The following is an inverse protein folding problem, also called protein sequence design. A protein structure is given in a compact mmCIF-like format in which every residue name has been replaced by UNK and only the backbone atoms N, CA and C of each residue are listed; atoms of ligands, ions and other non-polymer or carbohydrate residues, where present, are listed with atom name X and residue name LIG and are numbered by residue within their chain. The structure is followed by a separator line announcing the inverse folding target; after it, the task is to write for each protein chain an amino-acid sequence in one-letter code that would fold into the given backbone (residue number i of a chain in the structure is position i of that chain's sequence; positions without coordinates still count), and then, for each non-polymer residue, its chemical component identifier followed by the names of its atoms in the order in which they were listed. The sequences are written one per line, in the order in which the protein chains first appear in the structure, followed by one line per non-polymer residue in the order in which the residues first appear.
data_IF_245927700974
#
_entry.id   IF_245927700974
#
_cell.length_a   1.000
_cell.length_b   1.000
_cell.length_c   1.000
_cell.angle_alpha   90.00
_cell.angle_beta   90.00
_cell.angle_gamma   90.00
#
_symmetry.space_group_name_H-M   'P 1'
#
loop_
_entity.id
_entity.type
_entity.pdbx_description
1 polymer ?
#
# COMPACT_ATOMS: atom_id res chain seq x y z
N UNK A 1 -32.74 -88.91 -19.25
CA UNK A 1 -33.78 -88.33 -20.14
C UNK A 1 -34.31 -87.25 -19.78
N UNK A 2 -34.30 -86.55 -21.08
CA UNK A 2 -35.03 -86.18 -22.29
C UNK A 2 -36.47 -85.58 -21.62
N UNK A 3 -36.69 -85.13 -22.26
CA UNK A 3 -36.65 -83.90 -23.51
C UNK A 3 -38.19 -82.66 -23.37
N UNK A 4 -37.75 -81.76 -24.59
CA UNK A 4 -38.67 -81.19 -24.96
C UNK A 4 -38.84 -80.07 -24.36
N UNK A 5 -38.98 -78.36 -24.75
CA UNK A 5 -39.09 -77.91 -25.96
C UNK A 5 -40.53 -78.07 -26.10
N UNK A 6 -41.33 -76.08 -26.45
CA UNK A 6 -41.01 -75.05 -27.10
C UNK A 6 -42.35 -74.37 -26.52
N UNK A 7 -42.42 -72.44 -26.61
CA UNK A 7 -41.89 -72.43 -28.26
C UNK A 7 -42.09 -70.53 -28.24
N UNK A 8 -40.76 -69.90 -28.60
CA UNK A 8 -41.08 -68.23 -28.93
C UNK A 8 -42.13 -67.01 -28.78
N UNK A 9 -41.51 -65.84 -28.41
CA UNK A 9 -41.65 -65.11 -29.39
C UNK A 9 -40.98 -63.67 -29.66
N UNK A 10 -40.70 -62.70 -30.73
CA UNK A 10 -39.54 -62.15 -31.18
C UNK A 10 -40.09 -60.59 -31.21
N UNK A 11 -39.38 -59.46 -30.39
CA UNK A 11 -39.21 -58.80 -30.89
C UNK A 11 -37.69 -58.23 -30.22
N UNK A 12 -36.55 -56.94 -30.86
CA UNK A 12 -36.69 -56.84 -32.22
C UNK A 12 -36.10 -55.14 -32.10
N UNK A 13 -34.59 -54.85 -32.81
CA UNK A 13 -34.15 -53.71 -32.69
C UNK A 13 -32.91 -53.46 -31.56
N UNK A 14 -32.11 -52.41 -31.36
CA UNK A 14 -30.92 -52.62 -32.87
C UNK A 14 -30.04 -51.85 -32.48
N UNK A 15 -28.74 -52.07 -32.82
CA UNK A 15 -27.57 -51.20 -32.37
C UNK A 15 -27.11 -50.38 -33.01
N UNK A 16 -26.53 -49.23 -32.26
CA UNK A 16 -26.32 -47.92 -32.37
C UNK A 16 -24.71 -47.87 -31.44
N UNK A 17 -23.42 -48.04 -32.09
CA UNK A 17 -22.50 -47.43 -31.66
C UNK A 17 -22.02 -45.76 -31.71
N UNK A 18 -22.20 -45.32 -30.31
CA UNK A 18 -22.15 -43.55 -30.44
C UNK A 18 -20.58 -43.92 -29.89
N UNK A 19 -19.28 -42.99 -30.47
CA UNK A 19 -18.27 -42.70 -30.32
C UNK A 19 -18.24 -41.02 -30.07
N UNK A 20 -19.37 -40.86 -29.05
CA UNK A 20 -19.58 -39.06 -28.95
C UNK A 20 -17.48 -38.86 -28.61
N UNK A 21 -17.00 -38.39 -29.58
CA UNK A 21 -16.04 -37.02 -29.75
C UNK A 21 -16.85 -35.72 -28.75
N UNK A 22 -16.78 -35.72 -27.75
CA UNK A 22 -16.77 -34.49 -27.18
C UNK A 22 -16.19 -33.23 -27.75
N UNK A 23 -16.61 -32.27 -27.48
CA UNK A 23 -15.99 -30.78 -28.31
C UNK A 23 -15.48 -30.59 -26.49
N UNK A 24 -14.09 -29.71 -26.81
CA UNK A 24 -13.93 -29.61 -25.44
C UNK A 24 -14.01 -28.47 -24.76
N UNK A 25 -15.18 -28.31 -23.49
CA UNK A 25 -15.73 -27.53 -22.82
C UNK A 25 -14.73 -26.71 -22.23
N UNK A 26 -14.56 -25.65 -23.27
CA UNK A 26 -14.34 -24.19 -22.96
C UNK A 26 -14.89 -23.61 -22.02
N UNK A 27 -14.28 -23.20 -20.26
CA UNK A 27 -14.90 -23.14 -19.25
C UNK A 27 -14.57 -21.59 -19.37
N UNK A 28 -15.68 -21.02 -19.79
CA UNK A 28 -15.22 -19.39 -19.93
C UNK A 28 -16.24 -18.98 -18.80
N UNK A 29 -15.86 -18.54 -17.49
CA UNK A 29 -16.24 -18.72 -16.11
C UNK A 29 -16.97 -17.31 -16.28
N UNK A 30 -18.34 -17.59 -15.43
CA UNK A 30 -18.77 -16.36 -15.90
C UNK A 30 -18.90 -15.17 -15.35
N UNK A 31 -17.41 -14.95 -13.73
CA UNK A 31 -17.11 -13.81 -13.69
C UNK A 31 -15.99 -13.13 -14.65
N UNK A 32 -15.72 -13.57 -15.79
CA UNK A 32 -14.58 -13.46 -17.25
C UNK A 32 -15.66 -12.32 -17.92
N UNK A 33 -17.01 -12.88 -18.22
CA UNK A 33 -17.75 -12.22 -18.84
C UNK A 33 -17.99 -10.69 -17.71
N UNK A 34 -18.37 -11.05 -16.92
CA UNK A 34 -19.04 -9.94 -16.18
C UNK A 34 -18.00 -8.37 -15.43
N UNK A 35 -16.42 -8.98 -15.48
CA UNK A 35 -15.13 -8.08 -14.84
C UNK A 35 -14.40 -8.42 -15.90
N UNK A 36 -13.72 -9.45 -17.14
CA UNK A 36 -12.61 -9.43 -17.65
C UNK A 36 -12.79 -8.60 -18.65
N UNK A 37 -14.33 -7.29 -19.18
CA UNK A 37 -14.14 -6.21 -20.40
C UNK A 37 -13.15 -5.27 -20.62
N UNK A 38 -11.93 -5.08 -19.20
CA UNK A 38 -11.11 -3.76 -19.72
C UNK A 38 -9.55 -3.77 -19.94
N UNK A 39 -9.03 -5.54 -20.48
CA UNK A 39 -7.99 -6.08 -20.48
C UNK A 39 -7.74 -6.49 -21.79
N UNK A 40 -8.55 -6.59 -22.72
CA UNK A 40 -8.50 -7.07 -24.38
C UNK A 40 -7.77 -5.47 -25.19
N UNK A 41 -6.98 -4.44 -24.19
CA UNK A 41 -6.13 -3.54 -24.84
C UNK A 41 -5.10 -4.12 -25.61
N UNK A 42 -4.85 -4.97 -26.64
CA UNK A 42 -3.31 -5.48 -27.61
C UNK A 42 -2.65 -3.98 -28.09
N UNK A 43 -2.24 -3.33 -27.48
CA UNK A 43 -1.40 -1.92 -27.47
C UNK A 43 -0.93 -2.05 -29.23
N UNK A 44 -1.57 -1.01 -30.54
CA UNK A 44 -0.91 -1.06 -31.39
C UNK A 44 0.66 -0.56 -31.56
N UNK A 45 1.05 -1.48 -32.12
CA UNK A 45 2.42 -1.32 -32.26
C UNK A 45 2.91 -0.10 -33.38
N UNK A 46 2.90 1.39 -32.44
CA UNK A 46 2.78 2.66 -33.51
C UNK A 46 4.41 2.36 -34.58
N UNK A 47 4.72 1.75 -35.02
CA UNK A 47 5.91 1.61 -36.08
C UNK A 47 6.24 3.51 -36.99
N UNK A 48 7.16 4.04 -35.89
CA UNK A 48 7.31 5.33 -36.31
C UNK A 48 8.34 5.18 -37.80
N UNK A 49 8.48 6.09 -38.34
CA UNK A 49 8.35 6.41 -40.31
C UNK A 49 9.85 6.25 -39.94
N UNK A 50 10.88 6.17 -39.28
CA UNK A 50 12.11 6.13 -38.77
C UNK A 50 13.22 5.41 -37.96
N UNK A 51 12.46 4.03 -37.96
CA UNK A 51 13.37 3.54 -37.14
C UNK A 51 14.20 2.14 -38.51
N UNK A 52 15.20 2.52 -38.90
CA UNK A 52 16.30 1.87 -39.29
C UNK A 52 16.89 0.82 -38.34
N UNK A 53 16.21 -0.46 -38.93
CA UNK A 53 16.57 -1.56 -37.60
C UNK A 53 17.90 -2.20 -37.95
N UNK A 54 18.69 -1.80 -37.15
CA UNK A 54 19.95 -2.19 -36.38
C UNK A 54 20.78 -2.09 -35.60
N UNK A 55 19.96 -2.13 -34.21
CA UNK A 55 21.33 -2.93 -33.21
C UNK A 55 20.29 -3.86 -32.26
N UNK A 56 20.36 -4.71 -31.49
CA UNK A 56 19.97 -5.53 -30.27
C UNK A 56 20.75 -4.82 -28.95
N UNK A 57 20.33 -3.44 -28.90
CA UNK A 57 20.77 -2.66 -27.59
C UNK A 57 20.19 -3.36 -26.36
N UNK A 58 21.46 -4.36 -26.27
CA UNK A 58 20.87 -5.07 -24.51
C UNK A 58 20.68 -4.15 -23.77
N UNK A 59 18.91 -3.47 -23.45
CA UNK A 59 19.04 -3.40 -22.50
C UNK A 59 19.52 -3.92 -21.12
N UNK A 60 20.47 -3.54 -20.39
CA UNK A 60 20.94 -4.08 -19.55
C UNK A 60 20.10 -3.87 -18.28
N UNK A 61 18.61 -4.49 -17.93
CA UNK A 61 17.95 -4.17 -17.12
C UNK A 61 18.48 -4.34 -15.41
N UNK A 62 19.11 -2.48 -15.62
CA UNK A 62 18.89 -2.05 -14.07
C UNK A 62 17.48 -2.12 -13.57
N UNK A 63 17.13 -2.70 -12.40
CA UNK A 63 15.97 -3.20 -12.21
C UNK A 63 15.22 -1.48 -12.17
N UNK A 64 14.58 -1.48 -12.77
CA UNK A 64 13.06 -0.30 -12.38
C UNK A 64 12.32 -0.54 -11.81
N UNK A 65 13.10 -0.23 -9.89
CA UNK A 65 12.31 0.09 -8.98
C UNK A 65 11.31 0.93 -9.82
N UNK A 66 10.23 0.16 -9.59
CA UNK A 66 9.10 0.89 -10.24
C UNK A 66 8.81 2.69 -9.17
N UNK A 67 7.96 3.42 -9.44
CA UNK A 67 7.14 4.46 -8.65
C UNK A 67 6.63 3.74 -7.32
N UNK A 68 7.20 2.85 -6.67
CA UNK A 68 6.26 2.19 -5.78
C UNK A 68 6.35 2.96 -4.26
N UNK A 69 5.85 2.61 -3.56
CA UNK A 69 5.31 2.75 -2.27
C UNK A 69 7.15 2.60 -1.20
N UNK A 70 7.51 3.69 -1.01
CA UNK A 70 8.48 3.86 0.43
C UNK A 70 7.90 3.61 1.50
N UNK A 71 8.14 2.75 2.29
CA UNK A 71 8.20 2.22 3.49
C UNK A 71 9.47 2.68 4.68
N UNK A 72 9.03 3.51 5.48
CA UNK A 72 10.02 3.40 6.81
C UNK A 72 9.82 2.23 7.66
N UNK A 73 10.71 1.58 8.21
CA UNK A 73 10.98 0.53 8.88
C UNK A 73 12.03 0.61 10.54
N UNK A 74 11.64 0.54 11.11
CA UNK A 74 11.47 0.41 12.21
C UNK A 74 12.59 -0.89 13.01
N UNK A 75 13.93 -0.46 12.69
CA UNK A 75 14.82 -1.71 12.91
C UNK A 75 15.15 -2.99 13.83
N UNK A 76 14.52 -2.46 15.14
CA UNK A 76 14.32 -3.05 15.85
C UNK A 76 13.22 -4.19 16.52
N UNK A 77 11.81 -3.57 15.86
CA UNK A 77 11.26 -4.70 16.56
C UNK A 77 10.39 -4.40 14.53
N UNK A 78 10.77 -4.05 13.79
CA UNK A 78 10.26 -4.27 12.19
C UNK A 78 9.23 -3.67 11.82
N UNK A 79 8.70 -2.90 12.61
CA UNK A 79 7.51 -2.04 12.57
C UNK A 79 7.60 -0.75 11.45
N UNK A 80 7.00 -0.68 10.40
CA UNK A 80 6.40 -0.22 9.19
C UNK A 80 5.55 0.85 9.47
N UNK A 81 5.55 1.94 8.31
CA UNK A 81 4.56 2.81 8.08
C UNK A 81 5.41 3.58 6.85
N UNK A 82 3.84 3.88 5.89
CA UNK A 82 4.45 4.11 4.26
C UNK A 82 4.83 5.82 4.63
N UNK A 83 5.62 6.19 3.44
CA UNK A 83 6.34 7.43 3.69
C UNK A 83 5.29 7.95 2.35
N UNK A 84 5.02 9.36 2.68
CA UNK A 84 4.24 9.88 1.50
C UNK A 84 5.34 10.81 1.10
N UNK A 85 4.87 11.09 -0.29
CA UNK A 85 6.14 12.33 -0.96
C UNK A 85 6.25 13.52 -0.02
N UNK A 86 7.52 14.01 0.69
CA UNK A 86 7.69 14.92 1.35
C UNK A 86 8.19 16.03 0.70
N UNK A 87 8.00 16.74 -0.29
CA UNK A 87 8.06 18.35 -1.01
C UNK A 87 9.96 17.49 -1.44
N UNK A 88 10.78 18.82 -0.93
CA UNK A 88 11.85 18.55 -1.22
C UNK A 88 13.13 17.79 -0.13
N UNK A 89 12.61 17.64 0.73
CA UNK A 89 12.98 16.36 1.71
C UNK A 89 13.57 14.97 1.30
N UNK A 90 14.63 14.72 1.68
CA UNK A 90 14.30 13.02 1.47
C UNK A 90 13.84 12.00 2.19
N UNK A 91 13.73 10.98 1.45
CA UNK A 91 12.98 9.96 2.69
C UNK A 91 13.76 9.17 4.08
N UNK A 92 15.41 9.53 3.91
CA UNK A 92 15.62 9.21 5.17
C UNK A 92 15.34 10.64 6.27
N UNK A 93 15.13 11.60 6.07
CA UNK A 93 14.99 12.79 6.96
C UNK A 93 13.72 12.76 7.45
N UNK A 94 12.55 12.59 6.66
CA UNK A 94 11.27 12.15 6.58
C UNK A 94 11.14 10.98 7.78
N UNK A 95 11.74 9.41 7.44
CA UNK A 95 11.44 8.49 8.04
C UNK A 95 12.57 9.06 9.61
N UNK A 96 13.62 9.69 9.92
CA UNK A 96 14.73 9.89 11.12
C UNK A 96 12.80 10.68 11.62
N UNK A 97 12.39 12.07 11.21
CA UNK A 97 11.59 12.76 11.68
C UNK A 97 10.46 12.36 12.55
N UNK A 98 9.57 11.36 11.75
CA UNK A 98 8.82 10.15 12.19
C UNK A 98 9.17 9.81 13.99
N UNK A 99 10.79 9.22 13.58
CA UNK A 99 11.07 8.61 14.41
C UNK A 99 12.37 8.64 15.20
N UNK A 100 12.62 10.08 15.78
CA UNK A 100 14.09 10.20 15.93
C UNK A 100 14.70 9.21 17.15
N UNK A 101 13.91 8.35 18.46
CA UNK A 101 14.53 7.61 19.33
C UNK A 101 14.63 6.34 18.87
N UNK A 102 14.39 5.93 17.50
CA UNK A 102 14.76 4.58 17.06
C UNK A 102 16.11 4.37 16.06
N UNK A 103 16.56 3.21 15.71
CA UNK A 103 16.92 3.18 14.26
C UNK A 103 16.12 2.89 13.48
N UNK A 104 16.80 3.51 11.74
CA UNK A 104 15.15 3.36 10.75
C UNK A 104 15.58 2.68 9.79
N UNK A 105 15.52 2.02 8.56
CA UNK A 105 15.68 1.59 7.23
C UNK A 105 14.88 1.73 6.06
N UNK A 106 15.09 2.21 5.11
CA UNK A 106 13.78 2.41 4.44
C UNK A 106 13.73 1.17 3.01
N UNK A 107 12.52 0.67 2.84
CA UNK A 107 12.37 -0.14 1.81
C UNK A 107 11.75 0.44 0.97
N UNK A 108 11.29 -0.18 -0.34
CA UNK A 108 10.23 -0.22 -1.36
C UNK A 108 10.15 -1.18 -2.14
N UNK A 109 8.89 -0.97 -2.30
CA UNK A 109 7.97 -2.14 -3.22
C UNK A 109 6.72 -1.64 -3.66
N UNK A 110 5.37 -2.19 -4.45
CA UNK A 110 4.11 -2.32 -4.55
C UNK A 110 3.58 -2.48 -3.43
N UNK A 111 3.89 -3.56 -2.55
CA UNK A 111 3.48 -3.96 -0.80
C UNK A 111 4.52 -4.00 -0.12
N UNK A 112 4.54 -4.25 1.13
CA UNK A 112 5.54 -4.24 2.11
C UNK A 112 5.97 -5.45 2.38
N UNK A 113 5.80 -6.51 2.12
CA UNK A 113 5.60 -7.56 2.27
C UNK A 113 6.68 -8.91 1.06
N UNK A 114 6.42 -7.93 -0.33
CA UNK A 114 7.19 -7.81 -1.26
C UNK A 114 8.63 -6.60 -1.49
N UNK A 115 8.45 -5.57 -0.64
CA UNK A 115 9.65 -4.55 -0.24
C UNK A 115 10.90 -4.52 -0.08
N UNK A 116 11.68 -3.99 -0.65
CA UNK A 116 13.24 -4.37 -0.58
C UNK A 116 13.87 -2.58 -0.56
N UNK A 117 15.44 -3.54 0.74
CA UNK A 117 16.01 -2.35 0.70
C UNK A 117 16.82 -1.61 -0.44
N UNK A 118 17.50 0.21 -0.93
CA UNK A 118 18.04 -0.15 -1.82
C UNK A 118 18.89 -0.99 -2.34
N UNK A 119 19.57 -1.72 -1.23
CA UNK A 119 20.69 -2.61 -1.75
C UNK A 119 20.06 -4.09 -2.00
N UNK A 120 18.75 -3.84 -2.63
CA UNK A 120 17.93 -5.31 -3.02
C UNK A 120 17.36 -6.30 -1.77
N UNK A 121 17.70 -6.15 -0.86
CA UNK A 121 17.66 -7.10 0.64
C UNK A 121 16.21 -7.55 0.96
N UNK A 122 15.37 -8.38 1.14
CA UNK A 122 14.09 -7.97 1.12
C UNK A 122 13.18 -8.06 2.76
N UNK A 123 12.78 -7.34 2.73
CA UNK A 123 12.16 -6.51 4.22
C UNK A 123 12.36 -7.66 5.54
N UNK A 124 11.73 -8.87 4.65
CA UNK A 124 11.43 -10.32 5.25
C UNK A 124 12.73 -10.55 5.61
N UNK A 125 13.53 -10.14 5.28
CA UNK A 125 15.20 -10.88 5.80
C UNK A 125 15.98 -9.79 6.99
N UNK A 126 15.02 -8.88 7.29
CA UNK A 126 16.04 -7.57 8.54
C UNK A 126 15.61 -8.44 9.71
N UNK A 127 16.41 -8.12 10.57
CA UNK A 127 16.71 -8.73 11.92
C UNK A 127 15.72 -9.02 12.86
N UNK A 128 14.69 -7.86 12.71
CA UNK A 128 13.36 -7.94 13.84
C UNK A 128 12.29 -7.82 12.61
N UNK A 129 12.18 -8.50 11.46
CA UNK A 129 11.12 -8.26 9.90
C UNK A 129 9.98 -8.94 10.68
N UNK A 130 8.97 -7.73 10.50
CA UNK A 130 7.66 -8.11 11.25
C UNK A 130 6.98 -8.37 12.39
N UNK A 131 7.86 -8.15 13.37
CA UNK A 131 8.14 -9.04 15.15
C UNK A 131 7.10 -7.92 15.89
N UNK A 132 7.07 -6.46 15.48
CA UNK A 132 5.93 -5.54 15.89
C UNK A 132 4.48 -6.53 16.05
N UNK A 133 3.80 -7.40 15.17
CA UNK A 133 2.84 -8.00 15.09
C UNK A 133 2.65 -9.42 16.22
N UNK A 134 3.74 -9.56 16.69
CA UNK A 134 3.89 -10.92 17.63
C UNK A 134 4.14 -10.37 19.09
N UNK A 135 4.77 -9.41 19.19
CA UNK A 135 5.11 -8.47 20.30
C UNK A 135 5.47 -7.49 20.63
N UNK A 136 5.30 -6.82 21.32
CA UNK A 136 5.92 -5.14 21.65
C UNK A 136 6.90 -4.97 22.17
N UNK A 137 7.91 -4.68 21.75
CA UNK A 137 9.12 -5.01 22.46
C UNK A 137 9.59 -3.64 22.84
N UNK A 138 10.13 -3.86 24.45
CA UNK A 138 10.35 -2.66 24.92
C UNK A 138 11.37 -1.91 24.70
N UNK A 139 11.39 -0.39 24.99
CA UNK A 139 12.28 0.78 24.53
C UNK A 139 12.43 0.76 22.72
N UNK A 140 11.65 -0.43 21.80
CA UNK A 140 11.23 0.41 20.48
C UNK A 140 10.14 1.41 20.62
N UNK A 141 10.07 2.56 20.53
CA UNK A 141 9.35 3.41 20.04
C UNK A 141 9.51 4.44 19.76
N UNK A 142 9.23 5.08 18.51
CA UNK A 142 9.55 6.60 17.75
C UNK A 142 9.23 7.67 18.34
N UNK A 143 9.00 7.74 19.72
CA UNK A 143 9.02 8.80 21.00
C UNK A 143 9.92 8.33 22.02
N UNK A 144 10.28 7.50 21.86
CA UNK A 144 11.76 6.76 23.40
C UNK A 144 10.97 6.40 24.75
N UNK A 145 8.95 6.83 24.69
CA UNK A 145 8.32 6.73 26.09
C UNK A 145 7.85 5.58 25.95
N UNK A 146 6.78 5.87 24.86
CA UNK A 146 5.17 4.73 25.35
C UNK A 146 6.17 3.62 23.71
N UNK A 147 5.17 2.54 24.30
CA UNK A 147 5.71 1.47 23.42
C UNK A 147 5.28 1.68 21.67
N UNK A 148 4.22 2.45 21.60
CA UNK A 148 3.41 2.65 20.34
C UNK A 148 3.39 3.90 19.65
N UNK A 149 4.17 4.87 20.38
CA UNK A 149 4.24 5.94 20.49
C UNK A 149 4.50 6.51 18.96
N UNK A 150 4.12 7.62 18.55
CA UNK A 150 4.95 8.57 17.59
C UNK A 150 5.52 9.26 17.60
N UNK A 151 6.78 10.11 17.65
CA UNK A 151 7.20 11.29 17.56
C UNK A 151 6.46 12.32 18.21
N UNK A 152 6.62 12.76 18.73
CA UNK A 152 5.76 13.93 19.27
C UNK A 152 6.56 15.56 18.73
N UNK A 153 5.88 15.66 17.43
CA UNK A 153 6.11 17.19 17.07
C UNK A 153 5.69 17.84 17.66
N UNK A 154 6.50 18.87 17.91
CA UNK A 154 6.08 20.32 18.78
C UNK A 154 5.33 21.37 17.52
N UNK A 155 4.13 21.78 18.04
CA UNK A 155 3.75 22.61 17.63
C UNK A 155 4.30 23.99 16.86
N UNK A 156 5.05 24.39 17.10
CA UNK A 156 6.37 25.80 16.83
C UNK A 156 7.52 24.79 15.64
N UNK A 157 7.48 23.18 15.65
CA UNK A 157 8.28 22.82 14.67
C UNK A 157 7.54 22.01 13.29
N UNK A 158 6.41 22.03 13.67
CA UNK A 158 5.66 21.33 12.59
C UNK A 158 5.50 22.22 11.11
N UNK A 159 6.04 21.44 9.88
CA UNK A 159 6.20 22.26 9.21
C UNK A 159 4.47 22.19 7.90
N UNK A 160 3.81 21.46 8.72
CA UNK A 160 2.45 21.10 8.01
C UNK A 160 1.48 22.24 8.26
N UNK A 161 1.98 23.03 9.00
CA UNK A 161 1.22 23.69 9.09
C UNK A 161 0.90 25.39 8.26
N UNK A 162 -0.33 25.82 8.43
CA UNK A 162 -0.39 26.90 7.29
C UNK A 162 -1.38 28.15 8.17
N UNK A 163 -1.09 29.05 7.21
CA UNK A 163 -1.50 30.51 7.99
C UNK A 163 -3.08 30.47 7.96
N UNK A 164 -4.04 30.55 8.94
CA UNK A 164 -5.35 29.56 9.07
C UNK A 164 -5.64 29.18 9.89
N UNK A 165 -4.70 27.50 10.10
CA UNK A 165 -4.90 26.40 10.81
C UNK A 165 -5.05 26.91 12.21
N UNK A 166 -6.16 26.24 12.97
CA UNK A 166 -6.57 26.50 14.09
C UNK A 166 -5.55 25.27 14.72
N UNK A 167 -5.20 25.43 15.90
CA UNK A 167 -3.92 24.49 16.54
C UNK A 167 -5.13 24.72 18.51
N UNK A 168 -4.70 23.94 18.98
CA UNK A 168 -4.79 23.39 20.60
C UNK A 168 -3.58 23.58 21.36
N UNK A 169 -3.29 24.91 21.50
CA UNK A 169 -2.09 25.52 22.34
C UNK A 169 -2.44 24.85 23.81
N UNK A 170 -1.29 25.06 24.45
CA UNK A 170 -1.92 25.19 26.28
C UNK A 170 -2.88 26.27 26.80
N UNK A 171 -2.28 27.02 26.31
CA UNK A 171 -3.43 28.94 26.52
C UNK A 171 -4.46 28.59 25.50
N UNK A 172 -5.21 27.44 25.09
CA UNK A 172 -5.88 27.75 23.76
C UNK A 172 -5.87 27.38 23.17
N UNK A 173 -7.28 27.54 22.08
CA UNK A 173 -7.51 27.65 20.60
C UNK A 173 -6.83 29.16 20.01
N UNK A 174 -5.95 28.34 19.31
CA UNK A 174 -4.87 29.54 18.12
C UNK A 174 -4.95 29.14 16.93
N UNK A 175 -5.18 30.22 16.17
CA UNK A 175 -4.69 30.57 14.82
C UNK A 175 -3.35 30.23 14.60
N UNK A 176 -2.79 29.78 13.46
CA UNK A 176 -1.30 29.47 13.05
C UNK A 176 -1.03 30.99 12.26
N UNK A 177 -0.15 31.95 12.22
CA UNK A 177 0.04 32.78 11.20
C UNK A 177 1.77 32.31 10.87
N UNK A 178 2.36 31.98 9.54
CA UNK A 178 3.17 32.16 9.04
C UNK A 178 3.78 33.58 8.62
N UNK A 179 5.24 33.81 9.40
CA UNK A 179 5.56 35.22 9.61
C UNK A 179 6.18 35.76 8.22
N UNK A 180 6.77 35.08 7.39
CA UNK A 180 7.85 35.10 6.51
C UNK A 180 7.10 34.19 5.49
N UNK A 181 7.49 35.03 3.71
CA UNK A 181 7.56 33.59 2.98
C UNK A 181 8.15 32.56 2.34
N UNK A 182 9.26 32.66 3.05
CA UNK A 182 9.90 30.92 2.66
C UNK A 182 9.58 29.78 3.58
N UNK A 183 9.26 30.45 4.72
CA UNK A 183 8.10 29.58 6.03
C UNK A 183 8.77 29.07 7.18
N UNK A 184 10.14 29.35 7.56
CA UNK A 184 10.51 29.23 9.24
C UNK A 184 10.33 29.86 10.93
N UNK A 185 9.24 30.39 10.23
CA UNK A 185 8.98 31.34 11.44
C UNK A 185 7.03 30.91 11.87
N UNK A 186 6.56 30.75 12.31
CA UNK A 186 5.41 30.25 12.73
C UNK A 186 4.87 31.28 14.48
N UNK A 187 3.79 32.54 13.88
CA UNK A 187 3.24 33.31 15.07
C UNK A 187 2.07 32.59 15.48
N UNK A 188 1.53 32.32 16.82
CA UNK A 188 0.25 31.97 17.52
C UNK A 188 -0.80 32.99 17.80
N UNK A 189 -1.75 33.10 17.29
CA UNK A 189 -2.28 34.09 17.74
C UNK A 189 -4.04 34.01 18.00
N UNK A 190 -4.52 34.03 19.68
CA UNK A 190 -5.50 33.53 20.04
C UNK A 190 -7.27 33.58 18.82
N UNK A 191 -7.74 32.12 18.75
CA UNK A 191 -9.18 32.11 17.80
C UNK A 191 -9.56 33.50 18.45
N UNK A 192 -10.69 34.00 17.13
CA UNK A 192 -11.93 35.19 17.52
C UNK A 192 -13.04 34.36 18.13
N UNK A 193 -13.60 35.12 19.34
CA UNK A 193 -14.31 34.72 19.94
C UNK A 193 -15.33 33.80 19.53
N UNK A 194 -16.19 34.56 18.38
CA UNK A 194 -16.88 33.88 17.45
C UNK A 194 -16.78 31.95 16.93
N UNK A 195 -15.94 32.31 17.11
CA UNK A 195 -14.80 30.24 16.38
C UNK A 195 -14.98 29.89 17.87
N UNK A 196 -14.06 30.48 18.86
CA UNK A 196 -13.99 29.58 20.40
C UNK A 196 -15.16 29.25 20.82
N UNK A 197 -16.19 30.03 20.98
CA UNK A 197 -18.05 29.46 21.52
C UNK A 197 -18.45 28.98 20.31
N UNK A 198 -18.10 28.16 18.93
CA UNK A 198 -18.75 27.46 18.68
C UNK A 198 -17.93 25.78 19.04
N UNK A 199 -16.25 26.03 19.26
CA UNK A 199 -15.88 25.13 19.86
C UNK A 199 -15.60 24.68 21.21
N UNK A 200 -16.00 25.11 22.16
CA UNK A 200 -16.59 25.33 23.75
C UNK A 200 -18.11 24.67 23.39
N UNK A 201 -18.55 23.88 22.70
CA UNK A 201 -19.54 23.16 22.48
C UNK A 201 -19.16 21.89 22.17
N UNK A 202 -18.06 21.93 21.35
CA UNK A 202 -17.81 20.25 20.48
C UNK A 202 -17.79 19.05 21.23
N UNK A 203 -18.74 17.91 20.75
CA UNK A 203 -18.58 16.86 21.69
C UNK A 203 -17.58 16.27 21.72
N UNK A 204 -17.01 15.93 22.95
CA UNK A 204 -15.82 15.15 23.53
C UNK A 204 -15.90 13.44 23.04
N UNK A 205 -15.57 13.67 21.90
CA UNK A 205 -15.44 11.90 21.34
C UNK A 205 -14.22 11.03 21.72
N UNK A 206 -13.22 11.85 23.08
CA UNK A 206 -12.71 10.38 23.35
C UNK A 206 -12.66 11.18 24.90
N UNK A 207 -13.50 10.16 25.72
CA UNK A 207 -13.29 9.64 26.96
C UNK A 207 -12.34 8.67 27.60
N UNK A 208 -11.82 8.94 28.26
CA UNK A 208 -11.14 7.73 29.10
C UNK A 208 -11.82 6.49 29.87
#
# INVERSE_FOLDING_TARGET
MMRRHTRRFVFGTAALLGLSLAPAAQAQDFFSALFGGFNQGRAPVIRMPFDDGNAPVQQVERPRYGVGQAYCVRTCDGRYFPLSATGGQSKAETCNSFCPASATEIVYGGNINSAATESGKPYSELPNAFRYRDEIVAGCSCNGRDPVGLAAVKIEDDPTLRTGDIVAAKDGLMVARRVDRRGAELNFTPVPERIRAKYERAPVVARE
#
